data_IF_941016905381
#
_entry.id   IF_941016905381
#
_cell.length_a   1.000
_cell.length_b   1.000
_cell.length_c   1.000
_cell.angle_alpha   90.00
_cell.angle_beta   90.00
_cell.angle_gamma   90.00
#
_symmetry.space_group_name_H-M   'P 1'
#
loop_
_entity.id
_entity.type
_entity.pdbx_description
1 polymer ?
#
# COMPACT_ATOMS: atom_id res chain seq x y z
N UNK A 1 -11.29 -6.27 29.12
CA UNK A 1 -10.77 -6.55 27.59
C UNK A 1 -11.77 -6.25 27.06
N UNK A 2 -12.53 -5.65 25.61
CA UNK A 2 -13.92 -5.87 25.29
C UNK A 2 -13.75 -7.07 24.46
N UNK A 3 -14.72 -7.75 24.48
CA UNK A 3 -15.02 -9.02 23.88
C UNK A 3 -15.12 -8.78 22.16
N UNK A 4 -15.60 -9.84 21.76
CA UNK A 4 -15.76 -9.80 20.25
C UNK A 4 -16.97 -8.92 19.90
N UNK A 5 -16.69 -8.04 18.80
CA UNK A 5 -18.29 -7.57 18.48
C UNK A 5 -19.36 -8.67 18.24
N UNK A 6 -20.82 -8.19 18.35
CA UNK A 6 -21.76 -8.97 18.13
C UNK A 6 -22.26 -8.18 16.10
N UNK A 7 -22.95 -9.71 15.77
CA UNK A 7 -23.61 -9.20 14.57
C UNK A 7 -22.61 -8.59 13.51
N UNK A 8 -23.27 -8.85 12.58
CA UNK A 8 -22.54 -9.33 11.26
C UNK A 8 -21.84 -7.91 10.27
N UNK A 9 -22.04 -6.76 10.70
CA UNK A 9 -21.01 -5.74 10.39
C UNK A 9 -20.58 -5.07 11.38
N UNK A 10 -19.11 -4.96 11.56
CA UNK A 10 -18.20 -4.39 12.47
C UNK A 10 -17.31 -3.18 11.95
N UNK A 11 -17.46 -2.05 12.95
CA UNK A 11 -16.37 -1.03 12.72
C UNK A 11 -15.28 -0.74 13.73
N UNK A 12 -14.03 -1.18 13.10
CA UNK A 12 -13.02 -1.51 13.64
C UNK A 12 -12.26 -0.07 13.65
N UNK A 13 -11.66 0.82 14.36
CA UNK A 13 -10.71 1.79 13.72
C UNK A 13 -8.78 1.54 13.99
N UNK A 14 -8.46 1.77 13.28
CA UNK A 14 -7.17 1.57 13.41
C UNK A 14 -6.42 2.66 14.18
N UNK A 15 -6.20 2.23 15.75
CA UNK A 15 -5.81 2.44 16.91
C UNK A 15 -4.17 2.96 17.09
N UNK A 16 -3.40 1.73 15.67
CA UNK A 16 -2.18 2.09 16.05
C UNK A 16 -1.21 3.25 15.36
N UNK A 17 -0.74 4.57 16.07
CA UNK A 17 -0.30 5.10 15.93
C UNK A 17 0.76 5.56 14.65
N UNK A 18 1.61 4.37 15.08
CA UNK A 18 2.59 4.48 13.59
C UNK A 18 2.27 3.50 12.45
N UNK A 19 0.58 3.46 12.27
CA UNK A 19 0.18 2.82 11.34
C UNK A 19 -0.38 3.96 9.90
N UNK A 20 0.10 3.82 8.74
CA UNK A 20 -0.30 5.14 8.01
C UNK A 20 -1.69 5.42 7.29
N UNK A 21 -2.82 4.33 8.41
CA UNK A 21 -4.26 4.48 8.38
C UNK A 21 -4.70 4.93 9.77
N UNK A 22 -3.42 5.01 10.73
CA UNK A 22 -4.07 5.58 12.10
C UNK A 22 -5.83 6.50 12.02
N UNK A 23 -6.68 6.14 13.27
CA UNK A 23 -7.53 6.63 13.35
C UNK A 23 -8.89 6.66 11.77
N UNK A 24 -8.08 5.46 10.75
CA UNK A 24 -9.21 5.37 9.99
C UNK A 24 -10.39 4.44 10.60
N UNK A 25 -11.50 3.90 9.71
CA UNK A 25 -12.34 2.99 10.81
C UNK A 25 -12.30 2.35 9.30
N UNK A 26 -12.15 1.06 9.38
CA UNK A 26 -12.51 -0.35 8.61
C UNK A 26 -14.21 -0.59 8.87
N UNK A 27 -14.68 -1.02 7.70
CA UNK A 27 -16.42 -1.49 8.05
C UNK A 27 -16.09 -3.31 7.44
N UNK A 28 -16.20 -3.81 8.85
CA UNK A 28 -16.02 -5.64 8.06
C UNK A 28 -17.75 -5.55 7.53
N UNK A 29 -17.95 -6.23 7.01
CA UNK A 29 -19.04 -6.89 6.40
C UNK A 29 -18.96 -8.33 6.05
N UNK A 30 -19.99 -9.09 7.28
CA UNK A 30 -19.93 -10.53 7.13
C UNK A 30 -21.26 -11.46 6.22
N UNK A 31 -22.38 -10.25 6.22
CA UNK A 31 -23.61 -10.68 5.92
C UNK A 31 -23.28 -11.27 4.63
N UNK A 32 -22.73 -11.29 3.75
CA UNK A 32 -22.52 -11.65 2.43
C UNK A 32 -21.97 -13.45 2.64
N UNK A 33 -21.51 -14.14 3.90
CA UNK A 33 -20.98 -15.07 4.18
C UNK A 33 -22.40 -16.56 4.70
N UNK A 34 -23.04 -17.00 3.54
CA UNK A 34 -23.91 -17.83 3.86
C UNK A 34 -23.78 -18.85 5.55
N UNK A 35 -22.68 -19.37 5.36
CA UNK A 35 -22.58 -20.42 6.23
C UNK A 35 -22.21 -19.78 7.28
N UNK A 36 -23.21 -19.95 8.91
CA UNK A 36 -22.80 -19.44 9.72
C UNK A 36 -21.38 -20.19 10.43
N UNK A 37 -21.02 -21.54 10.10
CA UNK A 37 -19.66 -22.10 10.68
C UNK A 37 -18.93 -21.33 9.92
N UNK A 38 -18.85 -20.81 9.00
CA UNK A 38 -17.57 -20.45 7.50
C UNK A 38 -17.17 -18.77 8.84
N UNK A 39 -18.37 -18.01 8.55
CA UNK A 39 -19.01 -16.80 9.10
C UNK A 39 -18.37 -16.66 10.78
N UNK A 40 -18.08 -17.68 11.74
CA UNK A 40 -17.63 -17.67 12.77
C UNK A 40 -16.07 -18.05 12.87
N UNK A 41 -15.63 -18.54 11.81
CA UNK A 41 -14.05 -18.72 11.71
C UNK A 41 -13.45 -17.33 11.01
N UNK A 42 -14.16 -16.68 10.27
CA UNK A 42 -13.56 -15.50 9.28
C UNK A 42 -13.40 -14.57 10.44
N UNK A 43 -14.89 -14.47 11.46
CA UNK A 43 -14.67 -13.33 12.09
C UNK A 43 -13.67 -13.82 13.71
N UNK A 44 -13.59 -14.70 13.43
CA UNK A 44 -12.37 -15.24 14.73
C UNK A 44 -10.70 -15.10 13.90
N UNK A 45 -11.03 -14.95 12.45
CA UNK A 45 -9.25 -14.35 12.51
C UNK A 45 -9.51 -13.15 12.37
N UNK A 46 -10.33 -12.78 12.14
CA UNK A 46 -10.17 -10.97 11.62
C UNK A 46 -10.23 -10.24 13.50
N UNK A 47 -10.59 -10.84 14.65
CA UNK A 47 -10.96 -10.52 15.73
C UNK A 47 -9.31 -10.86 16.25
N UNK A 48 -8.89 -12.28 16.21
CA UNK A 48 -7.66 -12.52 16.68
C UNK A 48 -6.41 -11.97 16.39
N UNK A 49 -6.47 -11.94 15.17
CA UNK A 49 -5.45 -11.09 14.68
C UNK A 49 -5.44 -9.60 15.20
N UNK A 50 -6.72 -8.59 14.64
CA UNK A 50 -7.03 -7.38 15.20
C UNK A 50 -6.30 -7.53 17.02
N UNK A 51 -6.45 -8.11 17.62
CA UNK A 51 -6.33 -7.89 19.18
C UNK A 51 -4.62 -8.32 19.24
N UNK A 52 -4.10 -8.93 18.66
CA UNK A 52 -2.85 -9.50 19.18
C UNK A 52 -1.75 -8.89 18.19
N UNK A 53 -2.43 -7.51 17.04
CA UNK A 53 -1.53 -6.41 16.18
C UNK A 53 -0.65 -7.79 15.29
N UNK A 54 -1.09 -8.96 15.05
CA UNK A 54 -0.47 -10.36 14.31
C UNK A 54 0.01 -9.27 12.83
N UNK A 55 -1.15 -8.34 12.27
CA UNK A 55 -1.29 -8.33 11.20
C UNK A 55 -2.11 -6.58 10.92
N UNK A 56 -1.35 -6.07 10.23
CA UNK A 56 -2.12 -4.42 10.23
C UNK A 56 -3.53 -4.66 9.84
N UNK A 57 -4.21 -4.18 10.11
CA UNK A 57 -5.90 -4.24 10.27
C UNK A 57 -6.32 -3.20 8.52
N UNK A 58 -5.32 -3.21 7.57
CA UNK A 58 -5.47 -2.87 6.24
C UNK A 58 -5.59 -4.30 5.85
N UNK A 59 -4.58 -4.74 6.02
CA UNK A 59 -4.07 -6.11 5.40
C UNK A 59 -4.87 -7.45 6.23
N UNK A 60 -5.88 -6.97 7.20
CA UNK A 60 -7.14 -8.04 7.67
C UNK A 60 -7.94 -7.74 6.75
N UNK A 61 -8.43 -6.56 6.10
CA UNK A 61 -9.51 -6.40 5.61
C UNK A 61 -9.42 -6.93 4.13
N UNK A 62 -8.38 -6.39 3.84
CA UNK A 62 -7.91 -6.74 2.02
C UNK A 62 -8.14 -8.55 1.79
N UNK A 63 -7.81 -9.08 3.06
CA UNK A 63 -8.08 -10.87 3.35
C UNK A 63 -9.44 -11.15 3.16
N UNK A 64 -10.09 -10.52 4.21
CA UNK A 64 -11.90 -10.64 4.13
C UNK A 64 -12.60 -10.15 2.53
N UNK A 65 -11.73 -9.16 2.42
CA UNK A 65 -12.92 -8.91 1.47
C UNK A 65 -12.88 -9.73 0.04
N UNK A 66 -11.16 -10.22 0.06
CA UNK A 66 -10.67 -11.15 -1.14
C UNK A 66 -11.67 -11.85 -1.04
N UNK A 67 -11.49 -12.80 0.41
CA UNK A 67 -12.60 -14.48 0.75
C UNK A 67 -13.49 -14.30 0.49
N UNK A 68 -14.07 -13.34 -0.35
CA UNK A 68 -15.91 -12.97 -0.98
C UNK A 68 -15.59 -13.84 -2.34
N UNK A 69 -14.65 -14.14 -2.72
CA UNK A 69 -14.80 -14.97 -4.29
C UNK A 69 -14.49 -16.44 -3.92
N UNK A 70 -14.42 -16.90 -2.44
CA UNK A 70 -14.44 -18.13 -1.88
C UNK A 70 -15.79 -18.34 -1.49
N UNK A 71 -16.41 -17.68 -0.94
CA UNK A 71 -17.90 -17.65 -0.44
C UNK A 71 -19.13 -17.51 -1.16
N UNK A 72 -18.88 -16.75 -2.42
CA UNK A 72 -19.48 -16.91 -3.65
C UNK A 72 -19.36 -18.13 -4.46
N UNK A 73 -18.04 -18.84 -4.78
CA UNK A 73 -17.73 -20.10 -5.17
C UNK A 73 -18.83 -21.17 -4.06
N UNK A 74 -18.02 -20.99 -2.74
CA UNK A 74 -18.92 -22.28 -1.82
C UNK A 74 -20.03 -22.28 -2.34
N UNK A 75 -20.98 -20.79 -2.02
CA UNK A 75 -22.70 -21.11 -2.07
C UNK A 75 -22.86 -21.85 -3.37
N UNK A 76 -22.29 -21.87 -4.36
CA UNK A 76 -22.52 -22.12 -5.62
C UNK A 76 -22.37 -23.87 -5.59
N UNK A 77 -21.65 -24.34 -4.99
CA UNK A 77 -21.34 -25.68 -4.02
C UNK A 77 -21.65 -26.21 -3.14
N UNK A 78 -22.83 -25.42 -2.45
CA UNK A 78 -23.08 -25.86 -1.18
C UNK A 78 -22.20 -25.91 0.09
N UNK A 79 -21.19 -25.13 -0.34
CA UNK A 79 -19.51 -25.78 1.11
C UNK A 79 -20.22 -25.02 1.88
N UNK A 80 -20.37 -25.58 3.16
CA UNK A 80 -21.14 -25.12 4.93
C UNK A 80 -19.56 -25.36 5.74
N UNK A 81 -18.85 -25.89 5.20
CA UNK A 81 -17.59 -25.97 6.29
C UNK A 81 -16.71 -26.12 5.48
N UNK A 82 -15.28 -25.50 6.45
CA UNK A 82 -13.71 -25.68 6.08
C UNK A 82 -13.31 -26.87 5.85
N UNK A 83 -13.76 -27.69 7.15
CA UNK A 83 -13.39 -28.94 7.50
C UNK A 83 -13.22 -30.09 6.51
N UNK A 84 -14.62 -29.91 5.67
CA UNK A 84 -14.80 -30.73 4.49
C UNK A 84 -14.03 -30.43 3.35
N UNK A 85 -13.43 -29.50 2.92
CA UNK A 85 -12.38 -29.14 2.03
C UNK A 85 -11.46 -30.28 1.48
N UNK A 86 -11.51 -30.52 0.14
CA UNK A 86 -10.65 -31.34 -0.58
C UNK A 86 -9.78 -30.18 -1.45
N UNK A 87 -8.45 -31.21 -1.79
CA UNK A 87 -7.23 -30.54 -3.01
C UNK A 87 -8.92 -30.05 -4.47
N UNK A 88 -9.75 -31.44 -4.46
CA UNK A 88 -10.39 -30.85 -5.47
C UNK A 88 -11.16 -30.12 -5.69
N UNK A 89 -12.06 -29.33 -4.72
CA UNK A 89 -12.66 -28.09 -4.31
C UNK A 89 -11.66 -27.03 -4.20
N UNK A 90 -10.16 -27.45 -4.22
CA UNK A 90 -9.76 -26.06 -4.49
C UNK A 90 -8.93 -26.00 -5.82
N UNK A 91 -9.06 -27.03 -6.44
CA UNK A 91 -8.89 -27.01 -8.19
C UNK A 91 -10.08 -27.15 -8.94
N UNK A 92 -11.57 -27.18 -8.62
CA UNK A 92 -12.98 -26.11 -8.98
C UNK A 92 -12.82 -24.61 -8.26
N UNK A 93 -12.07 -24.41 -7.24
CA UNK A 93 -11.96 -22.84 -7.19
C UNK A 93 -11.15 -22.38 -7.86
N UNK A 94 -10.10 -22.62 -8.27
CA UNK A 94 -8.94 -22.46 -9.14
C UNK A 94 -10.40 -22.41 -10.97
N UNK A 95 -10.63 -23.28 -11.27
CA UNK A 95 -11.25 -23.02 -12.64
C UNK A 95 -12.79 -22.03 -12.34
N UNK A 96 -13.10 -22.01 -11.01
CA UNK A 96 -14.45 -20.62 -10.70
C UNK A 96 -13.66 -19.28 -11.09
N UNK A 97 -12.22 -18.87 -10.51
CA UNK A 97 -11.84 -17.62 -10.56
C UNK A 97 -11.04 -17.66 -11.92
N UNK A 98 -10.87 -18.81 -13.39
CA UNK A 98 -10.46 -18.47 -14.26
C UNK A 98 -11.80 -18.14 -15.59
N UNK A 99 -13.17 -18.61 -14.68
CA UNK A 99 -14.02 -18.40 -15.55
C UNK A 99 -14.94 -17.00 -14.98
N UNK A 100 -15.18 -16.93 -13.61
CA UNK A 100 -16.09 -15.92 -13.54
C UNK A 100 -15.79 -14.51 -14.08
N UNK A 101 -16.98 -13.51 -14.12
CA UNK A 101 -16.55 -12.11 -14.05
C UNK A 101 -16.52 -11.38 -13.02
N UNK A 102 -16.00 -10.32 -12.78
CA UNK A 102 -15.90 -9.32 -11.92
C UNK A 102 -17.72 -8.38 -12.40
N UNK A 103 -18.55 -8.89 -10.89
CA UNK A 103 -19.70 -7.88 -10.97
C UNK A 103 -19.10 -6.09 -11.39
N UNK A 104 -18.00 -6.05 -11.07
CA UNK A 104 -17.70 -4.59 -11.08
C UNK A 104 -17.10 -4.03 -12.01
N UNK A 105 -16.48 -4.47 -13.11
CA UNK A 105 -15.81 -4.40 -14.29
C UNK A 105 -16.53 -5.74 -15.37
N UNK A 106 -16.87 -6.46 -15.24
CA UNK A 106 -17.77 -7.28 -16.09
C UNK A 106 -16.42 -7.84 -17.27
N UNK A 107 -15.31 -8.40 -16.59
CA UNK A 107 -14.36 -9.23 -16.92
C UNK A 107 -13.65 -9.81 -15.70
N UNK A 108 -13.18 -11.05 -16.51
CA UNK A 108 -12.53 -12.31 -15.38
C UNK A 108 -11.13 -10.98 -15.11
N UNK A 109 -11.01 -11.48 -13.44
CA UNK A 109 -9.54 -11.06 -12.78
C UNK A 109 -8.89 -11.36 -13.43
N UNK A 110 -7.59 -10.50 -13.37
CA UNK A 110 -6.38 -10.55 -13.88
C UNK A 110 -5.80 -11.71 -13.23
N UNK A 111 -5.00 -12.39 -14.05
CA UNK A 111 -4.05 -13.96 -13.45
C UNK A 111 -3.57 -13.43 -11.68
N UNK A 112 -2.61 -12.38 -11.62
CA UNK A 112 -2.45 -11.61 -10.07
C UNK A 112 -3.56 -11.85 -9.55
N UNK A 113 -4.33 -11.08 -9.50
CA UNK A 113 -5.93 -11.16 -9.16
C UNK A 113 -6.71 -12.17 -8.58
N UNK A 114 -6.60 -13.55 -9.56
CA UNK A 114 -6.75 -14.38 -9.14
C UNK A 114 -6.43 -15.39 -8.01
N UNK A 115 -4.87 -15.38 -9.08
CA UNK A 115 -3.79 -15.51 -7.35
C UNK A 115 -3.67 -15.01 -5.97
N UNK A 116 -3.95 -13.95 -6.18
CA UNK A 116 -3.98 -13.26 -4.74
C UNK A 116 -5.49 -13.70 -4.18
N UNK A 117 -6.56 -14.18 -4.69
CA UNK A 117 -7.67 -14.43 -4.28
C UNK A 117 -7.60 -15.81 -3.52
N UNK A 118 -6.58 -16.61 -4.46
CA UNK A 118 -6.04 -17.85 -3.59
C UNK A 118 -5.17 -17.75 -2.31
N UNK A 119 -4.52 -17.07 -2.39
CA UNK A 119 -3.79 -16.92 -1.64
C UNK A 119 -4.14 -15.77 0.20
N UNK A 120 -5.29 -15.31 -0.35
CA UNK A 120 -5.80 -14.87 0.68
C UNK A 120 -6.85 -15.85 1.42
N UNK A 121 -7.29 -16.92 0.59
CA UNK A 121 -8.19 -18.13 1.23
C UNK A 121 -6.95 -19.30 1.87
N UNK A 122 -5.23 -19.38 1.10
CA UNK A 122 -4.37 -19.67 2.28
C UNK A 122 -4.51 -19.37 3.20
N UNK A 123 -4.10 -17.87 3.52
CA UNK A 123 -3.83 -16.88 4.73
C UNK A 123 -4.87 -17.33 5.97
N UNK A 124 -6.04 -17.82 5.91
CA UNK A 124 -7.00 -17.78 6.23
C UNK A 124 -7.39 -19.50 7.02
N UNK A 125 -7.02 -20.13 5.82
CA UNK A 125 -7.13 -21.89 6.43
C UNK A 125 -5.74 -22.39 7.54
N UNK A 126 -4.23 -21.96 7.06
CA UNK A 126 -3.36 -22.15 7.58
C UNK A 126 -3.38 -21.28 8.86
N UNK A 127 -3.99 -20.41 9.12
CA UNK A 127 -4.37 -19.75 10.50
C UNK A 127 -4.86 -20.46 11.16
N UNK A 128 -6.11 -20.99 10.58
CA UNK A 128 -6.89 -22.11 11.10
C UNK A 128 -6.50 -23.43 12.05
N UNK A 129 -5.74 -23.80 10.69
CA UNK A 129 -5.13 -24.83 11.11
C UNK A 129 -3.90 -24.99 12.40
N UNK A 130 -3.43 -23.57 12.68
CA UNK A 130 -2.53 -23.24 13.23
C UNK A 130 -3.29 -23.09 15.24
N UNK A 131 -4.53 -22.66 14.59
CA UNK A 131 -5.09 -21.77 16.04
C UNK A 131 -6.53 -22.25 16.85
N UNK A 132 -7.22 -22.81 15.16
CA UNK A 132 -8.89 -23.43 15.55
C UNK A 132 -8.54 -24.57 14.60
N UNK A 133 -7.86 -25.81 14.84
CA UNK A 133 -7.57 -27.07 14.18
C UNK A 133 -8.49 -27.95 13.53
N UNK A 134 -9.68 -28.42 14.68
CA UNK A 134 -11.18 -27.95 14.76
C UNK A 134 -12.05 -28.23 13.39
N UNK A 135 -11.72 -26.70 13.14
CA UNK A 135 -12.66 -26.11 11.98
C UNK A 135 -12.02 -26.02 10.73
N UNK A 136 -11.48 -26.71 10.58
CA UNK A 136 -10.90 -26.87 9.15
C UNK A 136 -10.42 -28.39 8.82
N UNK A 137 -9.58 -28.24 7.30
CA UNK A 137 -9.06 -29.74 7.03
C UNK A 137 -8.08 -29.71 7.63
N UNK A 138 -7.76 -30.94 8.35
CA UNK A 138 -6.72 -31.26 8.91
C UNK A 138 -5.14 -32.23 7.91
N UNK A 139 -6.09 -31.87 6.56
CA UNK A 139 -5.10 -32.22 5.40
C UNK A 139 -4.71 -31.14 5.32
N UNK A 140 -3.06 -30.96 4.10
CA UNK A 140 -2.55 -30.11 3.61
C UNK A 140 -3.74 -30.75 1.94
N UNK A 141 -4.53 -29.47 1.98
CA UNK A 141 -5.50 -29.27 0.28
C UNK A 141 -4.35 -28.18 -0.21
N UNK A 142 -3.47 -27.65 -0.51
CA UNK A 142 -3.00 -26.93 -1.35
C UNK A 142 -1.57 -27.55 -2.09
N UNK A 143 -1.66 -27.70 -3.23
CA UNK A 143 -0.39 -28.53 -3.53
C UNK A 143 0.69 -27.33 -4.02
N UNK A 144 0.14 -26.00 -3.86
CA UNK A 144 1.51 -25.09 -4.26
C UNK A 144 1.64 -25.09 -5.70
N UNK A 145 0.75 -25.79 -6.55
CA UNK A 145 0.97 -25.55 -8.35
C UNK A 145 0.06 -24.68 -8.68
N UNK A 146 -1.01 -24.14 -8.00
CA UNK A 146 -2.40 -24.16 -8.54
C UNK A 146 -1.94 -22.64 -9.92
N UNK A 147 -1.52 -22.18 -9.44
CA UNK A 147 -0.64 -21.24 -10.22
C UNK A 147 0.52 -20.64 -10.92
N UNK A 148 1.06 -22.41 -10.90
CA UNK A 148 2.41 -22.28 -11.40
C UNK A 148 2.32 -21.30 -12.83
N UNK A 149 3.98 -20.38 -12.88
CA UNK A 149 4.09 -19.62 -13.75
C UNK A 149 3.14 -18.00 -14.16
N UNK A 150 2.87 -18.17 -12.75
CA UNK A 150 2.16 -16.70 -12.38
C UNK A 150 3.15 -15.41 -12.09
N UNK A 151 4.15 -15.83 -12.28
CA UNK A 151 5.36 -15.17 -11.14
C UNK A 151 6.06 -14.98 -12.69
N UNK A 152 6.59 -13.71 -13.07
CA UNK A 152 7.94 -13.93 -13.30
C UNK A 152 8.71 -13.22 -14.57
N UNK A 153 7.88 -12.30 -15.64
CA UNK A 153 8.57 -11.49 -15.71
C UNK A 153 8.89 -10.61 -14.29
N UNK A 154 10.05 -10.38 -14.33
CA UNK A 154 11.05 -9.46 -13.53
C UNK A 154 10.88 -8.63 -14.31
N UNK A 155 9.75 -7.47 -14.72
CA UNK A 155 9.96 -6.45 -15.51
C UNK A 155 10.44 -5.64 -14.47
N UNK A 156 11.69 -5.41 -15.06
CA UNK A 156 12.07 -4.17 -14.03
C UNK A 156 12.09 -2.58 -14.55
N UNK A 157 10.93 -2.15 -13.49
CA UNK A 157 10.22 -1.17 -14.49
C UNK A 157 10.90 0.16 -13.54
N UNK A 158 11.83 0.55 -14.21
CA UNK A 158 12.93 1.95 -14.12
C UNK A 158 12.47 3.30 -15.10
N UNK A 159 12.97 3.98 -14.47
CA UNK A 159 12.54 5.36 -15.49
C UNK A 159 13.74 5.37 -16.48
N UNK A 160 13.55 5.25 -17.74
CA UNK A 160 14.09 5.36 -18.96
C UNK A 160 15.24 6.90 -19.33
N UNK A 161 16.53 6.63 -19.41
CA UNK A 161 17.56 7.60 -19.13
C UNK A 161 16.43 9.39 -20.36
N UNK A 162 16.18 8.73 -21.39
CA UNK A 162 15.16 9.84 -22.08
C UNK A 162 14.39 10.40 -21.27
N UNK A 163 12.94 9.30 -21.01
CA UNK A 163 12.26 10.37 -19.84
C UNK A 163 13.20 11.20 -18.32
N UNK A 164 14.26 10.57 -17.97
CA UNK A 164 14.98 10.95 -16.53
C UNK A 164 15.21 12.20 -17.13
N UNK A 165 15.50 12.59 -18.40
CA UNK A 165 16.45 13.81 -19.08
C UNK A 165 15.31 14.74 -19.17
N UNK A 166 13.97 14.08 -19.51
CA UNK A 166 12.80 15.37 -19.90
C UNK A 166 12.18 15.51 -18.07
N UNK A 167 12.41 14.77 -17.53
CA UNK A 167 12.01 15.14 -16.26
C UNK A 167 12.85 16.08 -15.10
N UNK A 168 13.79 16.03 -15.53
CA UNK A 168 14.81 16.61 -14.51
C UNK A 168 14.86 18.58 -15.57
N UNK A 169 14.93 18.07 -16.39
CA UNK A 169 14.40 19.32 -17.61
C UNK A 169 13.21 20.42 -16.88
N UNK A 170 12.12 19.31 -17.00
CA UNK A 170 10.96 19.67 -16.33
C UNK A 170 10.93 20.63 -15.54
N UNK A 171 11.78 19.84 -14.07
CA UNK A 171 11.69 20.69 -13.33
C UNK A 171 12.55 21.47 -12.59
N UNK A 172 13.26 21.87 -13.71
CA UNK A 172 14.14 23.56 -13.66
C UNK A 172 12.43 24.65 -13.76
N UNK A 173 11.62 24.46 -14.56
CA UNK A 173 10.89 25.64 -14.31
C UNK A 173 9.58 25.21 -13.29
N UNK A 174 9.50 23.88 -12.99
CA UNK A 174 8.27 23.42 -11.87
C UNK A 174 8.35 24.38 -10.69
N UNK A 175 6.56 25.35 -10.84
CA UNK A 175 6.44 26.12 -9.78
C UNK A 175 5.63 25.46 -8.52
N UNK A 176 4.98 24.40 -8.46
CA UNK A 176 4.91 23.35 -7.43
C UNK A 176 6.06 23.13 -6.55
N UNK A 177 6.86 23.88 -5.53
CA UNK A 177 7.80 23.29 -4.56
C UNK A 177 7.44 21.61 -4.37
N UNK A 178 6.41 21.59 -3.22
CA UNK A 178 6.94 20.14 -2.51
C UNK A 178 6.89 19.06 -4.36
N UNK A 179 6.09 19.18 -4.84
CA UNK A 179 6.75 18.16 -6.39
C UNK A 179 7.82 18.75 -6.86
N UNK A 180 8.43 19.46 -6.95
CA UNK A 180 10.37 19.90 -7.46
C UNK A 180 10.57 19.01 -6.83
N UNK A 181 10.83 19.71 -5.31
CA UNK A 181 11.45 19.08 -3.98
C UNK A 181 11.11 17.51 -3.91
N UNK A 182 10.31 16.83 -3.50
CA UNK A 182 9.97 15.70 -3.85
C UNK A 182 10.54 14.94 -4.60
N UNK A 183 10.44 15.51 -5.84
CA UNK A 183 10.91 14.68 -6.73
C UNK A 183 12.58 14.20 -6.58
N UNK A 184 13.29 15.27 -6.03
CA UNK A 184 14.49 15.71 -6.24
C UNK A 184 15.33 14.81 -4.97
N UNK A 185 14.36 14.40 -4.00
CA UNK A 185 14.26 13.94 -2.60
C UNK A 185 14.70 11.99 -3.12
N UNK A 186 13.19 11.94 -3.57
CA UNK A 186 13.29 10.59 -4.35
C UNK A 186 14.02 10.63 -5.41
N UNK A 187 14.74 11.18 -6.58
CA UNK A 187 15.77 10.34 -7.21
C UNK A 187 16.80 10.15 -6.11
N UNK A 188 17.14 11.00 -5.41
CA UNK A 188 18.58 10.98 -4.29
C UNK A 188 18.35 9.43 -3.54
N UNK A 189 17.49 9.40 -2.97
CA UNK A 189 17.10 8.54 -1.71
C UNK A 189 16.65 7.27 -2.58
N UNK A 190 15.91 7.17 -3.31
CA UNK A 190 15.00 6.13 -3.50
C UNK A 190 14.12 5.56 -2.65
N UNK A 191 13.40 6.47 -1.67
CA UNK A 191 12.50 6.01 -0.47
C UNK A 191 11.03 5.50 -1.02
N UNK A 192 10.47 4.96 -0.49
CA UNK A 192 9.07 5.13 -0.71
C UNK A 192 8.48 6.29 -0.41
N UNK A 193 7.17 6.64 -1.34
CA UNK A 193 6.64 7.98 -1.03
C UNK A 193 6.46 7.97 0.35
N UNK A 194 5.22 7.24 0.82
CA UNK A 194 4.84 6.90 1.97
C UNK A 194 5.77 7.55 3.21
N UNK A 195 7.58 7.03 3.00
CA UNK A 195 8.29 7.45 3.86
C UNK A 195 8.84 9.04 3.39
N UNK A 196 8.55 9.41 2.32
CA UNK A 196 8.58 10.91 2.00
C UNK A 196 7.90 12.19 2.46
N UNK A 197 6.41 11.35 2.13
CA UNK A 197 5.40 12.48 2.83
C UNK A 197 5.51 12.49 4.23
N UNK A 198 5.84 11.25 5.27
CA UNK A 198 5.77 10.96 6.84
C UNK A 198 7.94 11.74 6.94
N UNK A 199 8.89 12.25 6.04
CA UNK A 199 9.87 12.63 6.60
C UNK A 199 9.96 13.82 7.63
N UNK A 200 10.95 13.87 8.51
CA UNK A 200 10.86 15.18 9.28
C UNK A 200 11.80 15.63 9.37
N UNK A 201 11.31 17.05 9.68
CA UNK A 201 12.16 17.82 9.36
C UNK A 201 13.73 18.04 9.99
N UNK A 202 13.95 17.13 10.46
CA UNK A 202 15.22 17.16 11.35
C UNK A 202 15.86 15.30 10.64
N UNK A 203 15.27 15.37 9.29
CA UNK A 203 16.03 13.88 8.95
C UNK A 203 17.49 14.27 8.38
N UNK A 204 18.04 15.21 8.07
CA UNK A 204 19.30 15.62 7.66
C UNK A 204 20.18 15.55 9.03
N UNK A 205 21.09 15.02 8.59
CA UNK A 205 22.11 15.09 9.98
C UNK A 205 24.01 15.03 9.20
N UNK A 206 24.67 15.68 9.78
CA UNK A 206 25.99 15.75 9.59
C UNK A 206 26.60 14.59 9.45
N UNK A 207 27.58 14.39 8.25
CA UNK A 207 28.30 12.81 7.93
C UNK A 207 29.65 13.30 8.84
N UNK A 208 29.71 11.79 9.37
CA UNK A 208 31.11 11.95 10.23
C UNK A 208 32.47 11.91 9.67
N UNK A 209 32.72 12.34 8.45
CA UNK A 209 33.42 12.42 7.54
C UNK A 209 33.49 13.47 6.93
N UNK A 210 32.38 13.96 6.00
CA UNK A 210 32.27 14.65 5.22
C UNK A 210 30.70 15.07 4.90
N UNK A 211 30.37 15.50 4.20
CA UNK A 211 28.63 16.16 4.00
C UNK A 211 27.75 15.87 4.65
N UNK A 212 26.56 14.78 4.31
CA UNK A 212 25.19 14.86 5.10
C UNK A 212 25.12 13.23 4.88
N UNK A 213 24.14 13.40 5.71
CA UNK A 213 23.21 11.68 5.74
C UNK A 213 21.53 12.11 5.71
N UNK A 214 20.92 11.17 5.21
CA UNK A 214 19.48 11.21 5.54
C UNK A 214 18.73 10.10 6.44
N UNK A 215 18.51 10.46 7.40
CA UNK A 215 18.28 9.44 8.37
C UNK A 215 16.12 9.52 8.19
N UNK A 216 15.42 8.37 8.22
CA UNK A 216 14.15 8.26 8.24
C UNK A 216 13.38 6.46 8.68
N UNK A 217 12.43 6.66 9.44
CA UNK A 217 12.04 5.00 9.41
C UNK A 217 11.39 4.93 8.34
N UNK A 218 11.03 3.58 7.97
CA UNK A 218 10.54 2.81 7.49
C UNK A 218 9.32 2.27 7.78
N UNK A 219 8.10 3.00 7.49
CA UNK A 219 6.78 2.99 8.34
C UNK A 219 6.56 1.53 7.53
N UNK A 220 6.61 1.06 6.68
CA UNK A 220 6.08 -0.46 6.12
C UNK A 220 6.77 -1.42 6.33
N UNK A 221 8.04 -1.13 7.65
CA UNK A 221 8.67 -2.46 7.85
C UNK A 221 8.85 -2.11 9.49
N UNK A 222 8.70 -0.92 9.81
CA UNK A 222 8.60 -0.51 11.55
C UNK A 222 9.57 -0.35 11.55
N UNK A 223 10.79 0.06 10.70
CA UNK A 223 12.48 -0.02 10.72
C UNK A 223 12.99 1.19 10.71
N UNK A 224 14.11 1.55 11.18
CA UNK A 224 14.80 2.60 11.31
C UNK A 224 15.81 2.33 10.15
N UNK A 225 15.66 3.28 8.82
CA UNK A 225 16.79 2.87 8.31
C UNK A 225 18.61 3.43 8.57
N UNK A 226 18.74 2.72 8.34
CA UNK A 226 20.58 2.93 8.45
C UNK A 226 20.81 4.48 7.58
N UNK A 227 22.00 5.30 8.08
CA UNK A 227 21.67 6.42 7.83
C UNK A 227 22.34 6.21 6.22
N UNK A 228 21.77 7.27 5.32
CA UNK A 228 22.17 7.25 3.83
C UNK A 228 23.29 8.48 3.48
N UNK A 229 24.34 8.59 3.03
CA UNK A 229 24.54 9.69 1.98
C UNK A 229 24.19 9.98 0.75
N UNK A 230 24.04 11.47 1.43
CA UNK A 230 22.95 12.47 0.39
C UNK A 230 23.77 13.54 -0.70
N UNK A 231 23.76 13.62 -1.66
CA UNK A 231 24.02 15.07 -2.16
C UNK A 231 23.70 16.30 -1.84
N UNK A 232 24.32 17.72 -2.40
CA UNK A 232 24.01 18.66 -1.63
C UNK A 232 22.61 19.13 -2.37
N UNK A 233 22.29 18.86 -3.49
CA UNK A 233 21.22 19.29 -4.32
C UNK A 233 19.90 18.28 -3.31
N UNK A 234 20.10 16.82 -2.71
CA UNK A 234 19.06 17.09 -1.69
C UNK A 234 18.81 17.47 0.02
N UNK A 235 19.95 17.83 0.30
CA UNK A 235 20.26 18.54 0.99
C UNK A 235 19.18 20.26 1.03
N UNK A 236 20.03 20.55 -0.12
CA UNK A 236 19.25 22.08 -0.64
C UNK A 236 17.77 22.05 -1.13
N UNK A 237 16.97 20.82 -1.18
CA UNK A 237 15.60 20.40 -1.45
C UNK A 237 15.14 20.54 -0.64
N UNK A 238 15.07 19.74 0.87
CA UNK A 238 15.27 19.95 2.31
C UNK A 238 15.05 20.94 3.03
N UNK A 239 15.91 21.67 3.14
CA UNK A 239 16.32 23.01 3.45
C UNK A 239 14.83 23.69 2.89
N UNK A 240 14.80 24.16 1.58
CA UNK A 240 13.84 24.36 1.13
C UNK A 240 12.19 23.78 1.27
N UNK A 241 12.01 23.19 1.60
CA UNK A 241 10.74 22.51 1.90
C UNK A 241 10.54 22.75 3.45
N UNK A 242 11.84 22.75 4.35
CA UNK A 242 11.58 23.47 5.68
C UNK A 242 11.04 25.22 5.79
N UNK A 243 11.73 26.00 5.13
CA UNK A 243 11.46 27.45 4.64
C UNK A 243 10.20 27.38 4.24
N UNK A 244 9.67 27.12 3.18
CA UNK A 244 8.32 26.72 2.71
C UNK A 244 7.19 26.48 3.63
N UNK A 245 7.42 25.37 4.39
CA UNK A 245 6.26 25.12 5.24
C UNK A 245 6.27 25.94 7.07
N UNK A 246 7.32 26.48 7.15
CA UNK A 246 8.00 27.29 8.83
C UNK A 246 6.48 27.96 9.19
N UNK A 247 5.96 28.37 8.49
CA UNK A 247 4.57 29.35 8.96
C UNK A 247 3.23 28.20 9.24
N UNK A 248 2.94 27.60 8.31
CA UNK A 248 2.46 26.32 8.42
C UNK A 248 2.52 25.52 9.22
N UNK A 249 3.55 24.99 10.44
CA UNK A 249 3.58 24.50 11.30
C UNK A 249 2.83 24.83 12.43
N UNK A 250 2.48 26.58 12.68
CA UNK A 250 1.79 26.77 13.87
C UNK A 250 0.02 26.25 13.62
N UNK A 251 -0.27 25.85 12.39
CA UNK A 251 -1.45 25.64 12.23
C UNK A 251 -1.79 24.25 11.96
N UNK A 252 -0.91 23.49 11.76
CA UNK A 252 -1.17 21.68 11.39
C UNK A 252 -1.10 21.67 13.39
N UNK A 253 -1.65 20.07 12.81
CA UNK A 253 -2.09 19.13 14.13
C UNK A 253 -0.59 18.82 15.02
N UNK A 254 -0.53 18.97 16.35
CA UNK A 254 0.48 18.65 17.16
C UNK A 254 1.32 17.27 16.60
N UNK A 255 0.61 16.51 16.42
CA UNK A 255 1.09 15.12 15.54
C UNK A 255 2.19 15.32 14.44
N UNK A 256 1.46 16.20 13.76
CA UNK A 256 2.20 16.59 12.52
C UNK A 256 3.05 17.73 12.33
N UNK A 257 3.72 18.51 13.04
CA UNK A 257 4.24 19.66 13.66
C UNK A 257 5.80 19.69 13.20
N UNK A 258 6.08 18.04 13.51
CA UNK A 258 7.51 17.67 12.63
C UNK A 258 8.00 17.00 11.26
N UNK A 259 6.59 17.13 10.50
CA UNK A 259 6.36 16.67 9.16
C UNK A 259 6.80 17.61 8.38
N UNK A 260 7.56 17.43 6.97
CA UNK A 260 8.43 17.81 6.08
C UNK A 260 7.30 18.17 4.86
N UNK A 261 6.08 17.80 4.59
CA UNK A 261 5.33 17.57 3.72
C UNK A 261 4.53 17.80 4.23
N UNK A 262 3.92 19.15 4.85
CA UNK A 262 2.64 20.10 4.91
C UNK A 262 2.36 21.01 4.41
N UNK A 263 1.04 21.04 3.91
CA UNK A 263 0.81 21.88 2.58
C UNK A 263 -1.03 22.76 3.57
N UNK A 264 -0.80 24.06 2.99
CA UNK A 264 -2.92 24.39 3.35
C UNK A 264 -3.20 23.64 1.95
N UNK A 265 -4.34 23.22 2.11
CA UNK A 265 -5.23 22.67 1.13
C UNK A 265 -5.92 23.76 -0.24
N UNK A 266 -5.78 24.02 -0.87
CA UNK A 266 -5.97 25.10 -1.72
C UNK A 266 -7.94 25.25 -2.10
N UNK A 267 -8.39 23.69 -1.94
CA UNK A 267 -9.79 23.69 -2.26
C UNK A 267 -10.24 22.62 -1.92
N UNK A 268 -11.43 22.21 -1.76
CA UNK A 268 -12.51 21.11 -1.71
C UNK A 268 -12.68 21.18 -0.51
N UNK A 269 -13.40 20.28 0.49
CA UNK A 269 -14.03 19.51 1.64
C UNK A 269 -13.02 20.92 2.92
N UNK A 270 -12.10 20.21 2.43
CA UNK A 270 -11.01 20.59 3.22
C UNK A 270 -9.63 21.98 3.26
N UNK A 271 -10.50 22.78 2.42
CA UNK A 271 -10.09 24.19 1.63
C UNK A 271 -9.49 25.42 2.95
N UNK A 272 -8.14 25.34 2.99
CA UNK A 272 -7.84 26.21 3.90
C UNK A 272 -7.21 25.46 5.03
N UNK A 273 -7.32 24.48 5.80
CA UNK A 273 -6.75 23.40 6.64
C UNK A 273 -5.61 23.08 6.29
N UNK A 274 -4.42 22.95 7.15
CA UNK A 274 -3.38 22.79 6.89
C UNK A 274 -3.03 20.95 7.39
N UNK A 275 -2.50 20.64 6.61
CA UNK A 275 -2.29 19.14 6.61
C UNK A 275 -1.41 18.42 6.02
N UNK A 276 -1.15 17.24 6.34
CA UNK A 276 0.17 16.48 5.66
C UNK A 276 -0.24 16.32 3.98
N UNK A 277 0.73 16.46 3.44
CA UNK A 277 0.04 15.84 1.54
C UNK A 277 -0.05 14.15 1.52
N UNK A 278 -1.55 14.08 0.64
CA UNK A 278 -1.66 12.81 0.93
C UNK A 278 -0.97 11.69 -0.07
N UNK A 279 -0.96 10.70 -0.07
CA UNK A 279 -0.07 10.04 -1.16
C UNK A 279 -1.07 10.01 -3.07
N UNK A 280 -2.16 9.92 -2.79
CA UNK A 280 -2.60 10.06 -3.87
C UNK A 280 -2.61 11.48 -4.60
N UNK A 281 -2.33 12.57 -3.37
CA UNK A 281 -1.88 14.09 -3.89
C UNK A 281 -0.74 13.95 -5.01
N UNK A 282 -0.19 13.66 -4.30
CA UNK A 282 1.54 13.72 -5.15
C UNK A 282 1.92 12.58 -6.04
N UNK A 283 1.67 11.49 -5.58
CA UNK A 283 2.02 10.19 -6.22
C UNK A 283 1.02 10.10 -8.16
N UNK A 284 -0.14 10.63 -7.83
CA UNK A 284 -1.18 10.47 -8.48
C UNK A 284 -1.67 11.50 -9.07
N UNK A 285 -2.42 12.38 -8.66
CA UNK A 285 -2.58 14.09 -9.28
C UNK A 285 -1.47 14.78 -9.85
N UNK A 286 -0.09 15.43 -9.14
CA UNK A 286 0.39 16.29 -9.46
C UNK A 286 1.71 15.11 -10.51
N UNK A 287 1.97 13.97 -10.38
CA UNK A 287 2.07 13.18 -11.23
C UNK A 287 1.51 13.38 -12.83
N UNK A 288 0.67 12.69 -12.57
CA UNK A 288 -0.30 12.95 -14.32
C UNK A 288 -0.19 14.36 -14.57
N UNK A 289 -0.74 15.10 -13.57
CA UNK A 289 -0.16 16.76 -13.92
C UNK A 289 1.27 17.27 -14.83
N UNK A 290 2.11 16.98 -13.94
CA UNK A 290 3.46 16.79 -14.26
C UNK A 290 3.77 16.43 -15.60
N UNK A 291 3.74 15.56 -15.92
CA UNK A 291 3.55 14.91 -17.14
C UNK A 291 3.07 15.17 -18.27
N UNK A 292 1.81 15.66 -17.92
CA UNK A 292 1.07 15.85 -19.20
C UNK A 292 1.80 17.23 -19.74
N UNK A 293 1.61 18.22 -18.83
CA UNK A 293 1.96 20.26 -18.10
C UNK A 293 3.03 19.69 -19.52
N UNK A 294 4.09 19.17 -18.85
CA UNK A 294 5.86 19.16 -19.35
C UNK A 294 5.76 18.17 -20.97
N UNK A 295 4.31 17.89 -21.09
CA UNK A 295 4.59 17.00 -22.62
C UNK A 295 5.52 15.44 -22.49
N UNK A 296 5.56 14.91 -21.50
CA UNK A 296 7.28 14.16 -21.04
C UNK A 296 6.48 12.88 -21.43
N UNK A 297 7.22 12.23 -22.78
CA UNK A 297 6.95 11.16 -22.98
C UNK A 297 7.76 9.89 -23.28
N UNK A 298 7.58 8.55 -23.51
CA UNK A 298 8.13 7.73 -23.74
C UNK A 298 8.73 7.42 -25.21
N UNK A 299 9.67 6.51 -25.55
CA UNK A 299 10.15 6.09 -26.31
C UNK A 299 9.19 6.07 -27.80
N UNK A 300 7.61 5.40 -27.56
CA UNK A 300 6.54 4.87 -28.23
C UNK A 300 5.77 6.68 -28.70
N UNK A 301 6.27 8.07 -27.69
CA UNK A 301 5.63 9.02 -28.23
C UNK A 301 4.16 9.06 -27.17
N UNK A 302 3.97 8.41 -26.06
CA UNK A 302 3.12 8.18 -25.09
C UNK A 302 3.57 9.46 -24.02
N UNK A 303 2.45 9.92 -23.36
CA UNK A 303 2.63 10.24 -22.14
C UNK A 303 3.22 9.30 -21.08
N UNK A 304 4.37 9.82 -20.47
CA UNK A 304 4.89 8.42 -19.78
C UNK A 304 3.81 8.05 -18.08
N UNK A 305 3.73 7.19 -18.09
CA UNK A 305 3.14 6.78 -16.61
C UNK A 305 4.40 6.66 -15.26
N UNK A 306 4.52 7.99 -14.92
CA UNK A 306 5.38 8.33 -13.58
C UNK A 306 4.68 7.38 -12.68
N UNK A 307 5.64 6.63 -11.73
CA UNK A 307 5.24 5.95 -10.86
C UNK A 307 6.08 6.22 -9.80
N UNK A 308 6.25 6.25 -8.54
CA UNK A 308 7.25 6.81 -6.93
C UNK A 308 8.19 5.26 -7.09
N UNK A 309 7.34 4.36 -7.56
CA UNK A 309 8.55 3.23 -7.44
C UNK A 309 9.48 2.98 -8.28
N UNK A 310 8.99 3.45 -9.66
CA UNK A 310 10.14 3.86 -10.16
C UNK A 310 11.29 4.52 -10.04
N UNK A 311 11.18 5.43 -9.45
CA UNK A 311 12.72 6.09 -8.72
C UNK A 311 13.32 5.01 -7.60
N UNK A 312 12.89 4.42 -7.02
CA UNK A 312 13.52 3.34 -6.41
C UNK A 312 14.30 2.35 -6.92
N UNK A 313 13.29 2.13 -8.76
CA UNK A 313 14.28 1.00 -9.08
C UNK A 313 15.71 1.39 -10.07
N UNK A 314 15.31 2.78 -10.66
CA UNK A 314 16.65 3.81 -11.43
C UNK A 314 17.22 3.91 -10.34
N UNK A 315 17.19 4.00 -9.33
CA UNK A 315 18.36 4.72 -8.67
C UNK A 315 19.16 2.70 -7.90
N UNK A 316 18.40 2.10 -7.94
CA UNK A 316 19.01 0.98 -7.97
C UNK A 316 19.25 -0.32 -8.82
N UNK A 317 19.69 0.91 -10.25
CA UNK A 317 20.08 0.15 -11.53
C UNK A 317 21.65 0.89 -11.66
N UNK A 318 21.65 1.90 -10.86
CA UNK A 318 22.49 3.00 -10.98
C UNK A 318 23.68 2.71 -9.82
N UNK A 319 23.38 1.60 -8.92
CA UNK A 319 24.58 0.93 -8.24
C UNK A 319 24.46 -0.17 -8.47
#
# INVERSE_FOLDING_TARGET
MAGRPDGDVWNIVDNDVESQHYGRNFKFDFSYISSEEIKDVVKNYVWQNYRHQNRSLSSIYIYVRQFKWFCDFAKTRNINSLRELTNNDIDNFVSYLNTTLSEKTGKVQSLRGRKFCLDCLKVIIYWCQLHRPNDVSATEIFTGNEYIGVNRELKIDFIPDDVLAQINEALKTEENPYLKYGIIILQSTGMRIGDLLKLRIDCIKPHLISGYTIEWVQHKGRKDKAPMPVRSECVAAIEKLIEITAELRDEVDEKDKDTLMIWQVPKGKYAGTVMPISQKTFGTVWFDKFIKDNNIKDANGVHYNLTSHQFRRTLGTDM
#
